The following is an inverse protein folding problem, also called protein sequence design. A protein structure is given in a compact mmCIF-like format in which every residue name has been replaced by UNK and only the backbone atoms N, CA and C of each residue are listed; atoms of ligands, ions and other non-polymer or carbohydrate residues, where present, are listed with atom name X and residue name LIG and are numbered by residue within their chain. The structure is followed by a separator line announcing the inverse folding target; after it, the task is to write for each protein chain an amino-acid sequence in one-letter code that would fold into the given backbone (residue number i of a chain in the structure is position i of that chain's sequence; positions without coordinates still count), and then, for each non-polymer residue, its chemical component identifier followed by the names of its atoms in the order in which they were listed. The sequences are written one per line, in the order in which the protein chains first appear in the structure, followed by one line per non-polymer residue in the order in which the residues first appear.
data_IF_909658585998
#
_entry.id   IF_909658585998
#
_cell.length_a   1.000
_cell.length_b   1.000
_cell.length_c   1.000
_cell.angle_alpha   90.00
_cell.angle_beta   90.00
_cell.angle_gamma   90.00
#
_symmetry.space_group_name_H-M   'P 1'
#
loop_
_entity.id
_entity.type
_entity.pdbx_description
1 polymer ?
#
# COMPACT_ATOMS: atom_id res chain seq x y z
N UNK A 1 0.79 5.67 -4.24
CA UNK A 1 1.28 6.27 -6.15
C UNK A 1 2.76 6.33 -6.14
N UNK A 2 3.63 6.83 -5.06
CA UNK A 2 5.15 6.57 -5.38
C UNK A 2 5.77 4.86 -5.72
N UNK A 3 4.92 4.21 -5.12
CA UNK A 3 5.93 2.75 -5.35
C UNK A 3 5.62 1.95 -6.94
N UNK A 4 4.30 2.91 -7.31
CA UNK A 4 3.86 2.54 -8.75
C UNK A 4 5.24 3.03 -9.54
N UNK A 5 4.68 4.51 -9.37
CA UNK A 5 5.90 5.21 -9.74
C UNK A 5 7.74 5.11 -10.03
N UNK A 6 8.20 4.43 -9.11
CA UNK A 6 9.48 3.98 -8.85
C UNK A 6 9.91 2.46 -9.15
N UNK A 7 8.60 1.28 -9.01
CA UNK A 7 9.36 -0.20 -8.97
C UNK A 7 8.13 -0.41 -10.03
N UNK A 8 6.68 -0.39 -10.03
CA UNK A 8 5.80 -0.83 -11.18
C UNK A 8 5.91 -1.03 -12.47
N UNK A 9 6.83 -0.02 -13.11
CA UNK A 9 6.01 -0.10 -14.50
C UNK A 9 5.14 0.33 -15.17
N UNK A 10 4.15 0.11 -14.03
CA UNK A 10 2.68 0.52 -14.45
C UNK A 10 2.36 1.40 -15.35
N UNK A 11 1.25 1.33 -16.32
CA UNK A 11 0.96 2.58 -17.29
C UNK A 11 -0.36 3.56 -16.39
N UNK A 12 -1.28 2.45 -15.77
CA UNK A 12 -2.52 2.01 -15.40
C UNK A 12 -2.53 2.62 -13.48
N UNK A 13 -2.92 3.90 -13.18
CA UNK A 13 -3.56 3.25 -11.27
C UNK A 13 -4.85 3.34 -11.28
N UNK A 14 -5.43 3.17 -10.54
CA UNK A 14 -6.70 2.83 -10.29
C UNK A 14 -6.60 3.38 -8.71
N UNK A 15 -7.56 3.96 -7.90
CA UNK A 15 -7.23 4.35 -6.58
C UNK A 15 -8.94 4.70 -6.43
N UNK A 16 -9.25 3.50 -5.58
CA UNK A 16 -10.80 3.81 -4.84
C UNK A 16 -10.86 4.30 -3.68
N UNK A 17 -11.69 4.80 -3.12
CA UNK A 17 -12.03 5.40 -1.80
C UNK A 17 -13.52 4.84 -1.36
N UNK A 18 -13.55 3.91 -0.20
CA UNK A 18 -15.22 4.35 -0.33
C UNK A 18 -14.94 4.22 1.37
N UNK A 19 -16.62 4.74 1.82
CA UNK A 19 -16.73 5.18 3.23
C UNK A 19 -17.27 3.74 3.50
N UNK A 20 -17.02 3.02 4.84
CA UNK A 20 -18.20 1.55 5.42
C UNK A 20 -18.21 2.10 6.42
N UNK A 21 -19.36 1.28 7.44
CA UNK A 21 -19.93 1.87 8.71
C UNK A 21 -19.38 1.90 9.56
N UNK A 22 -17.73 1.14 9.80
CA UNK A 22 -16.43 0.52 9.80
C UNK A 22 -14.83 1.80 9.96
N UNK A 23 -15.79 2.44 8.94
CA UNK A 23 -14.47 3.31 8.69
C UNK A 23 -14.27 3.98 7.50
N UNK A 24 -13.25 4.21 6.74
CA UNK A 24 -12.62 4.35 5.47
C UNK A 24 -11.40 3.14 4.89
N UNK A 25 -12.34 2.48 3.56
CA UNK A 25 -11.38 1.76 2.96
C UNK A 25 -10.62 2.27 1.58
N UNK A 26 -9.10 2.30 1.61
CA UNK A 26 -8.96 2.82 0.45
C UNK A 26 -7.76 1.80 0.24
N UNK A 27 -7.77 1.67 -1.82
CA UNK A 27 -7.44 0.48 -2.25
C UNK A 27 -6.56 0.71 -3.27
N UNK A 28 -5.58 0.34 -3.59
CA UNK A 28 -4.66 1.31 -4.67
C UNK A 28 -4.23 0.12 -5.18
N UNK A 29 -4.65 -0.17 -6.71
CA UNK A 29 -3.85 -1.07 -7.68
C UNK A 29 -3.53 -0.80 -9.04
N UNK A 30 -2.77 -1.20 -9.18
CA UNK A 30 -1.59 -0.81 -11.25
C UNK A 30 -1.48 -2.18 -11.59
N UNK A 31 -1.34 -1.91 -12.87
CA UNK A 31 -1.16 -2.63 -14.04
C UNK A 31 0.71 -3.00 -14.23
N UNK A 32 1.19 -3.09 -13.19
CA UNK A 32 2.43 -3.01 -13.30
C UNK A 32 3.22 -4.55 -13.00
N UNK A 33 4.35 -4.50 -13.07
CA UNK A 33 5.69 -5.78 -12.30
C UNK A 33 4.82 -5.76 -11.02
N UNK A 34 4.01 -6.67 -10.15
CA UNK A 34 4.11 -6.81 -8.94
C UNK A 34 5.25 -6.56 -7.80
N UNK A 35 5.40 -6.70 -6.59
CA UNK A 35 6.48 -7.68 -5.90
C UNK A 35 6.06 -8.29 -4.62
N UNK A 36 6.90 -8.82 -4.08
CA UNK A 36 6.98 -9.77 -2.79
C UNK A 36 6.73 -8.94 -1.56
N UNK A 37 5.84 -8.37 -0.78
CA UNK A 37 6.21 -7.46 0.60
C UNK A 37 7.23 -8.87 1.82
N UNK A 38 8.03 -8.10 2.04
CA UNK A 38 8.62 -9.04 3.46
C UNK A 38 7.80 -9.20 4.20
N UNK A 39 8.01 -9.99 5.37
CA UNK A 39 7.30 -10.42 6.61
C UNK A 39 8.19 -9.08 7.36
N UNK A 40 9.38 -8.50 7.39
CA UNK A 40 9.56 -7.36 7.95
C UNK A 40 10.15 -6.12 7.11
N UNK A 41 9.01 -5.60 6.51
CA UNK A 41 9.56 -4.50 5.29
C UNK A 41 10.43 -3.41 6.20
N UNK A 42 10.43 -3.14 6.85
CA UNK A 42 11.65 -1.91 7.71
C UNK A 42 13.09 -2.48 7.25
N UNK A 43 13.03 -3.86 7.60
CA UNK A 43 14.62 -4.59 7.24
C UNK A 43 14.84 -4.77 6.28
N UNK A 44 14.00 -5.61 5.26
CA UNK A 44 14.60 -5.24 3.88
C UNK A 44 14.50 -4.19 2.75
N UNK A 45 14.65 -2.72 4.18
CA UNK A 45 14.80 -1.84 2.47
C UNK A 45 13.32 -1.42 1.88
N UNK A 46 12.19 -1.71 2.23
CA UNK A 46 11.14 -1.61 2.04
C UNK A 46 10.50 -0.67 3.17
N UNK A 47 10.93 0.71 3.37
CA UNK A 47 10.38 1.75 4.60
C UNK A 47 9.10 2.33 4.21
N UNK A 48 8.79 2.32 2.81
CA UNK A 48 7.62 3.17 2.81
C UNK A 48 6.83 1.87 3.26
N UNK A 49 6.91 0.84 2.60
CA UNK A 49 5.54 -0.17 3.15
C UNK A 49 5.44 -0.17 4.83
N UNK A 50 6.92 -0.28 5.28
CA UNK A 50 6.98 0.19 6.92
C UNK A 50 6.20 1.20 7.51
N UNK A 51 6.52 2.25 7.05
CA UNK A 51 5.57 3.30 7.49
C UNK A 51 4.14 3.52 7.23
N UNK A 52 3.89 2.60 5.99
CA UNK A 52 2.38 2.61 5.75
C UNK A 52 1.52 2.00 6.44
N UNK A 53 2.21 0.69 6.78
CA UNK A 53 1.81 -0.63 8.02
C UNK A 53 1.75 0.45 9.40
N UNK A 54 2.61 1.35 9.75
CA UNK A 54 2.37 1.79 11.07
C UNK A 54 1.61 2.56 10.80
N UNK A 55 1.63 3.73 9.88
CA UNK A 55 0.51 4.66 9.60
C UNK A 55 -0.96 3.77 10.10
N UNK A 56 -1.71 2.67 9.07
CA UNK A 56 -2.42 2.08 9.73
C UNK A 56 -2.95 1.83 10.33
N UNK A 57 -2.45 1.37 11.65
CA UNK A 57 -1.87 0.77 12.92
C UNK A 57 -2.39 1.65 13.83
N UNK A 58 -1.68 2.60 13.55
CA UNK A 58 -1.92 4.17 14.65
C UNK A 58 -3.34 4.96 14.72
N UNK A 59 -3.92 4.41 13.23
CA UNK A 59 -5.29 5.22 13.47
C UNK A 59 -6.47 3.86 13.47
N UNK A 60 -6.15 2.58 14.08
CA UNK A 60 -6.79 1.42 14.27
C UNK A 60 -7.32 0.35 13.19
N UNK A 61 -6.82 0.89 12.55
CA UNK A 61 -6.46 0.27 10.67
C UNK A 61 -5.68 -0.78 10.57
N UNK A 62 -5.39 -1.83 9.62
CA UNK A 62 -5.14 -2.38 8.67
C UNK A 62 -4.37 -1.71 7.27
N UNK A 63 -3.44 -2.13 6.71
CA UNK A 63 -3.12 -2.52 5.76
C UNK A 63 -2.63 -4.07 4.67
N UNK A 64 -3.27 -4.36 3.46
CA UNK A 64 -2.86 -5.54 2.90
C UNK A 64 -2.25 -5.24 1.95
N UNK A 65 -1.38 -5.88 1.53
CA UNK A 65 -0.88 -6.23 0.05
C UNK A 65 -0.92 -7.57 -1.16
#
# INVERSE_FOLDING_TARGET
VTNMLRHAQAKNLLVRIQRRPEGLALSISDDGLGFSPADNPGQQGQRGMAGMVERATLLGGHLTV
#
